data_IF_995050315222
#
_entry.id   IF_995050315222
#
_cell.length_a   1.000
_cell.length_b   1.000
_cell.length_c   1.000
_cell.angle_alpha   90.00
_cell.angle_beta   90.00
_cell.angle_gamma   90.00
#
_symmetry.space_group_name_H-M   'P 1'
#
loop_
_entity.id
_entity.type
_entity.pdbx_description
1 polymer ?
#
# COMPACT_ATOMS: atom_id res chain seq x y z
N UNK A 1 4.22 -9.25 -6.81
CA UNK A 1 4.31 -9.87 -5.36
C UNK A 1 5.54 -9.79 -5.00
N UNK A 2 7.23 -9.89 -5.22
CA UNK A 2 7.85 -9.40 -4.79
C UNK A 2 7.84 -7.92 -4.18
N UNK A 3 7.72 -7.10 -4.79
CA UNK A 3 7.71 -5.66 -4.68
C UNK A 3 6.72 -5.12 -3.71
N UNK A 4 5.33 -6.35 -3.35
CA UNK A 4 4.69 -5.77 -2.35
C UNK A 4 4.82 -6.44 -1.18
N UNK A 5 5.75 -7.59 -0.64
CA UNK A 5 6.36 -8.19 0.37
C UNK A 5 7.66 -6.94 1.02
N UNK A 6 8.22 -6.37 -0.38
CA UNK A 6 9.85 -5.57 0.08
C UNK A 6 8.83 -4.86 0.32
N UNK A 7 7.57 -3.31 0.13
CA UNK A 7 7.31 -2.26 0.67
C UNK A 7 6.53 -2.62 2.28
N UNK A 8 6.36 -4.05 2.73
CA UNK A 8 5.93 -4.00 3.46
C UNK A 8 6.99 -4.31 5.25
N UNK A 9 8.06 -4.77 4.26
CA UNK A 9 8.98 -5.02 4.86
C UNK A 9 9.85 -4.09 4.73
N UNK A 10 10.31 -3.07 3.82
CA UNK A 10 10.43 -1.42 4.29
C UNK A 10 10.42 -0.35 5.38
N UNK A 11 8.85 -0.66 5.07
CA UNK A 11 8.24 0.13 5.75
C UNK A 11 8.31 0.21 7.11
N UNK A 12 7.58 -1.43 7.70
CA UNK A 12 7.07 -2.06 8.57
C UNK A 12 8.29 -2.62 9.49
N UNK A 13 8.92 -3.58 8.93
CA UNK A 13 10.32 -4.60 9.22
C UNK A 13 9.63 -5.97 9.33
N UNK A 14 8.54 -6.21 8.81
CA UNK A 14 7.36 -7.43 9.13
C UNK A 14 7.90 -8.14 8.03
N UNK A 15 8.23 -9.23 7.58
CA UNK A 15 8.02 -10.42 6.79
C UNK A 15 7.02 -10.77 6.37
N UNK A 16 6.27 -10.74 5.39
CA UNK A 16 5.23 -11.35 4.65
C UNK A 16 5.53 -12.45 4.32
N UNK A 17 5.41 -13.85 5.28
CA UNK A 17 6.15 -15.25 5.24
C UNK A 17 5.18 -15.84 3.78
N UNK A 18 4.04 -15.75 4.70
CA UNK A 18 2.41 -16.83 4.03
C UNK A 18 2.38 -15.91 2.69
N UNK A 19 1.22 -16.63 2.00
CA UNK A 19 0.46 -17.02 0.73
C UNK A 19 -0.35 -15.69 0.87
N UNK A 20 -0.48 -14.88 0.15
CA UNK A 20 -1.52 -13.87 0.11
C UNK A 20 -2.64 -14.09 -0.32
N UNK A 21 -4.11 -13.94 0.61
CA UNK A 21 -5.23 -14.40 0.77
C UNK A 21 -5.78 -13.82 -0.96
N UNK A 22 -5.45 -12.45 -0.65
CA UNK A 22 -6.11 -11.42 -2.56
C UNK A 22 -4.90 -10.97 -2.79
N UNK A 23 -4.88 -10.98 -4.33
CA UNK A 23 -3.80 -10.40 -5.25
C UNK A 23 -4.98 -10.21 -6.57
N UNK A 24 -4.82 -9.15 -6.82
CA UNK A 24 -5.41 -8.08 -8.12
C UNK A 24 -4.60 -7.75 -8.72
N UNK A 25 -4.75 -7.05 -10.06
CA UNK A 25 -4.02 -6.26 -10.50
C UNK A 25 -5.36 -5.59 -11.73
N UNK A 26 -4.90 -5.15 -12.48
CA UNK A 26 -5.55 -4.16 -13.91
C UNK A 26 -5.16 -2.98 -14.10
N UNK A 27 -5.17 -2.49 -15.61
CA UNK A 27 -5.34 -0.67 -15.74
C UNK A 27 -6.35 -0.08 -14.84
N UNK A 28 -6.09 0.54 -14.59
CA UNK A 28 -6.63 1.73 -13.80
C UNK A 28 -7.90 2.25 -14.30
N UNK A 29 -7.63 2.44 -15.87
CA UNK A 29 -8.87 2.77 -17.05
C UNK A 29 -9.72 1.88 -17.42
N UNK A 30 -9.76 0.62 -16.89
CA UNK A 30 -10.58 -0.31 -16.80
C UNK A 30 -11.46 -0.75 -15.10
N UNK A 31 -11.35 -0.01 -14.89
CA UNK A 31 -12.25 0.14 -13.53
C UNK A 31 -13.09 0.85 -13.80
N UNK A 32 -14.72 1.14 -12.84
CA UNK A 32 -15.53 1.95 -12.46
C UNK A 32 -15.47 2.78 -11.89
N UNK A 33 -15.34 4.09 -11.74
CA UNK A 33 -15.25 4.98 -10.95
C UNK A 33 -15.60 4.61 -9.61
N UNK A 34 -16.10 3.42 -9.01
CA UNK A 34 -16.78 3.52 -7.73
C UNK A 34 -15.29 2.40 -7.19
N UNK A 35 -14.70 1.42 -8.20
CA UNK A 35 -13.79 0.84 -7.96
C UNK A 35 -12.65 1.69 -8.24
N UNK A 36 -12.46 2.36 -8.78
CA UNK A 36 -11.35 3.17 -9.15
C UNK A 36 -10.96 3.86 -7.63
N UNK A 37 -12.31 4.54 -6.84
CA UNK A 37 -12.23 5.39 -5.84
C UNK A 37 -11.73 4.71 -4.53
N UNK A 38 -12.39 3.23 -4.60
CA UNK A 38 -12.28 2.61 -3.63
C UNK A 38 -10.68 2.06 -3.53
N UNK A 39 -10.17 2.09 -4.56
CA UNK A 39 -8.56 1.74 -4.70
C UNK A 39 -7.78 2.70 -4.54
N UNK A 40 -8.18 3.78 -4.71
CA UNK A 40 -7.37 4.92 -4.45
C UNK A 40 -7.77 5.57 -3.00
N UNK A 41 -8.49 4.82 -2.26
CA UNK A 41 -8.68 4.95 -0.84
C UNK A 41 -7.67 4.07 0.16
N UNK A 42 -6.66 4.39 0.28
CA UNK A 42 -5.42 4.12 0.96
C UNK A 42 -5.61 5.27 2.26
N UNK A 43 -6.07 4.02 3.16
CA UNK A 43 -6.24 5.19 4.82
C UNK A 43 -4.56 4.33 5.46
N UNK A 44 -4.64 5.71 6.57
CA UNK A 44 -3.50 4.66 8.18
C UNK A 44 -4.03 4.09 8.45
N UNK A 45 -2.59 2.78 9.15
CA UNK A 45 -3.37 1.82 9.89
C UNK A 45 -4.00 2.52 11.18
N UNK A 46 -5.23 1.71 11.36
CA UNK A 46 -5.63 2.20 12.76
C UNK A 46 -4.82 1.51 14.29
N UNK A 47 -3.45 1.02 13.75
CA UNK A 47 -2.78 0.70 14.67
C UNK A 47 -1.35 1.25 14.93
N UNK A 48 -0.29 1.30 15.58
CA UNK A 48 0.24 1.91 15.57
C UNK A 48 1.59 0.94 15.55
N UNK A 49 2.21 1.57 14.59
CA UNK A 49 3.74 0.75 14.28
C UNK A 49 4.91 0.39 15.04
N UNK A 50 5.44 -0.05 14.74
CA UNK A 50 6.48 -0.72 15.55
C UNK A 50 7.65 0.87 15.71
N UNK A 51 8.08 0.56 17.38
CA UNK A 51 9.09 2.21 17.11
C UNK A 51 9.94 1.62 16.14
N UNK A 52 10.48 3.17 15.88
CA UNK A 52 11.54 3.34 14.72
C UNK A 52 11.54 2.55 13.42
N UNK A 53 10.33 2.30 12.96
CA UNK A 53 10.00 1.74 11.46
C UNK A 53 9.72 3.10 10.67
N UNK A 54 9.81 2.88 9.85
CA UNK A 54 9.71 4.35 8.69
C UNK A 54 8.44 4.41 8.97
N UNK A 55 7.72 3.75 9.06
CA UNK A 55 5.99 3.94 9.06
C UNK A 55 5.62 5.24 10.19
N UNK A 56 6.03 4.89 11.43
CA UNK A 56 6.10 5.35 12.50
C UNK A 56 6.80 6.85 12.06
N UNK A 57 8.29 6.92 11.73
CA UNK A 57 8.37 8.06 11.69
C UNK A 57 7.68 9.13 10.82
N UNK A 58 7.31 8.13 9.41
CA UNK A 58 6.00 9.03 8.15
C UNK A 58 4.64 9.46 9.33
N UNK A 59 4.73 9.26 10.40
CA UNK A 59 2.95 9.08 11.15
C UNK A 59 3.57 10.79 11.53
N UNK A 60 4.40 10.92 12.53
CA UNK A 60 4.81 11.74 13.58
C UNK A 60 5.63 12.66 12.73
N UNK A 61 5.89 12.49 11.39
CA UNK A 61 6.65 13.84 10.52
C UNK A 61 4.95 14.34 9.60
N UNK A 62 4.68 14.08 9.15
CA UNK A 62 3.68 14.22 8.11
C UNK A 62 4.73 14.45 6.69
N UNK A 63 5.73 14.13 7.03
CA UNK A 63 6.63 13.72 5.73
C UNK A 63 6.24 13.00 4.45
N UNK A 64 6.17 13.33 3.11
CA UNK A 64 6.05 12.84 1.68
C UNK A 64 4.47 12.10 1.37
N UNK A 65 3.35 12.72 2.11
CA UNK A 65 2.41 12.50 1.92
C UNK A 65 1.68 13.49 1.35
N UNK A 66 1.44 12.64 -0.12
CA UNK A 66 0.45 12.98 -0.92
C UNK A 66 -0.97 12.34 -0.86
N UNK A 67 -1.48 12.51 0.33
CA UNK A 67 -2.39 11.59 1.20
C UNK A 67 -1.87 10.57 1.67
N UNK A 68 -2.50 8.90 2.05
CA UNK A 68 -1.83 8.01 2.32
C UNK A 68 -0.96 7.22 1.20
N UNK A 69 -0.45 7.60 0.34
CA UNK A 69 0.41 7.30 -0.51
C UNK A 69 1.68 7.73 -0.57
N UNK A 70 2.60 6.77 -0.57
CA UNK A 70 4.24 6.95 -0.46
C UNK A 70 4.31 7.11 -2.33
N UNK A 71 5.07 8.13 -1.95
CA UNK A 71 5.15 8.89 -4.19
C UNK A 71 6.65 8.21 -4.03
N UNK A 72 7.22 7.35 -4.57
CA UNK A 72 8.98 7.33 -5.15
C UNK A 72 9.20 8.08 -6.07
N UNK A 73 8.25 7.64 -7.01
CA UNK A 73 8.64 8.98 -8.68
C UNK A 73 7.34 9.41 -9.24
N UNK A 74 7.25 10.75 -8.92
CA UNK A 74 5.89 11.48 -9.31
C UNK A 74 5.76 10.89 -10.95
N UNK A 75 4.76 10.40 -11.24
CA UNK A 75 3.76 9.92 -12.47
C UNK A 75 4.26 8.36 -12.91
N UNK A 76 5.01 7.89 -12.24
CA UNK A 76 5.88 6.70 -12.33
C UNK A 76 5.60 5.74 -11.59
N UNK A 77 5.64 5.75 -9.77
CA UNK A 77 5.80 4.79 -9.01
C UNK A 77 5.12 5.09 -7.53
N UNK A 78 3.50 5.13 -7.11
CA UNK A 78 3.71 5.09 -5.86
C UNK A 78 3.07 4.20 -5.41
N UNK A 79 3.47 3.52 -3.70
CA UNK A 79 2.26 2.61 -3.47
C UNK A 79 1.49 3.30 -2.01
N UNK A 80 1.32 2.27 -1.28
CA UNK A 80 0.46 2.51 -0.22
C UNK A 80 0.27 1.12 0.88
N UNK A 81 0.63 1.18 2.04
CA UNK A 81 0.59 0.25 2.50
C UNK A 81 -0.05 0.77 4.03
N UNK A 82 -1.39 -0.22 4.01
CA UNK A 82 -2.52 -0.16 5.32
C UNK A 82 -2.22 -1.85 5.74
N UNK A 83 -2.70 -1.29 7.43
CA UNK A 83 -4.14 -2.53 7.66
C UNK A 83 -5.79 -2.60 7.44
N UNK A 84 -6.10 -3.65 6.79
CA UNK A 84 -7.65 -3.58 6.62
C UNK A 84 -8.10 -4.80 7.30
N UNK A 85 -9.13 -4.51 7.90
CA UNK A 85 -9.88 -5.93 8.76
C UNK A 85 -8.61 -6.71 9.61
N UNK A 86 -7.63 -6.47 10.29
CA UNK A 86 -6.71 -7.14 11.06
C UNK A 86 -5.62 -7.99 10.03
N UNK A 87 -5.72 -7.79 8.77
CA UNK A 87 -4.77 -7.44 7.86
C UNK A 87 -3.83 -6.59 7.28
N UNK A 88 -2.72 -7.59 6.28
CA UNK A 88 -2.13 -6.29 5.81
C UNK A 88 -2.66 -6.13 4.16
N UNK A 89 -2.64 -4.74 3.60
CA UNK A 89 -3.03 -4.23 2.44
C UNK A 89 -2.11 -3.51 1.53
N UNK A 90 -1.46 -4.06 0.71
CA UNK A 90 -0.50 -2.88 -0.11
C UNK A 90 -1.01 -2.95 -1.84
N UNK A 91 -1.09 -1.75 -1.82
CA UNK A 91 -1.91 -1.00 -3.31
C UNK A 91 -0.31 -0.67 -3.92
N UNK A 92 -0.10 -0.85 -5.59
CA UNK A 92 0.87 0.02 -5.89
C UNK A 92 0.60 0.29 -7.38
N UNK A 93 0.89 1.62 -7.82
CA UNK A 93 0.34 2.15 -9.14
C UNK A 93 1.67 2.43 -9.86
N UNK A 94 2.04 1.97 -11.04
CA UNK A 94 2.55 1.73 -11.92
C UNK A 94 2.66 2.79 -12.87
N UNK A 95 3.01 4.10 -13.42
CA UNK A 95 2.95 5.00 -14.36
C UNK A 95 1.61 5.41 -14.50
N UNK A 96 0.93 5.82 -13.56
CA UNK A 96 -0.87 6.27 -13.48
C UNK A 96 -1.49 4.95 -14.38
N UNK A 97 -1.30 3.71 -14.69
CA UNK A 97 -1.87 2.75 -15.63
C UNK A 97 -1.84 1.50 -15.20
N UNK A 98 -0.79 0.86 -14.07
CA UNK A 98 -1.48 -0.36 -14.18
C UNK A 98 -1.64 -0.24 -12.54
N UNK A 99 -2.65 -0.49 -12.34
CA UNK A 99 -2.85 -1.13 -10.30
C UNK A 99 -2.67 -2.32 -9.78
N UNK A 100 -2.43 -2.63 -8.84
CA UNK A 100 -2.18 -3.83 -8.42
C UNK A 100 -2.48 -3.70 -6.73
N UNK A 101 -3.30 -4.87 -6.61
CA UNK A 101 -3.45 -4.92 -5.05
C UNK A 101 -3.24 -6.38 -4.62
N UNK A 102 -2.39 -6.38 -3.09
CA UNK A 102 -2.00 -7.31 -2.16
C UNK A 102 -2.45 -7.25 -0.97
N UNK A 103 -3.17 -8.57 -0.19
CA UNK A 103 -4.04 -8.70 0.69
C UNK A 103 -2.94 -10.02 1.75
N UNK A 104 -3.15 -9.73 2.60
CA UNK A 104 -2.21 -10.86 3.48
C UNK A 104 -3.37 -10.56 4.96
N UNK A 105 -4.54 -11.59 5.24
CA UNK A 105 -5.66 -11.61 6.25
C UNK A 105 -6.24 -12.72 5.56
N UNK A 106 -6.62 -13.41 7.18
CA UNK A 106 -8.37 -14.49 7.00
C UNK A 106 -9.35 -14.02 6.07
#
# INVERSE_FOLDING_TARGET
>A
MKNAKGHVFYELSEPMVEAPSHVWFRPLESLTTSEREAFEEVSWPNTWPEVGSRMMTRLLRGDDLAGSWIVVQEGVYRYGVTQRDGGMLVRIVMREYLGAEVFWGK
#
